data_IF_775729298533
#
_entry.id   IF_775729298533
#
_cell.length_a   1.000
_cell.length_b   1.000
_cell.length_c   1.000
_cell.angle_alpha   90.00
_cell.angle_beta   90.00
_cell.angle_gamma   90.00
#
_symmetry.space_group_name_H-M   'P 1'
#
loop_
_entity.id
_entity.type
_entity.pdbx_description
1 polymer ?
#
# COMPACT_ATOMS: atom_id res chain seq x y z
N UNK A 1 -16.73 6.30 21.79
CA UNK A 1 -16.04 5.80 20.52
C UNK A 1 -14.86 6.37 19.08
N UNK A 2 -14.07 5.87 19.72
CA UNK A 2 -12.50 6.71 18.76
C UNK A 2 -13.44 6.74 17.67
N UNK A 3 -12.92 8.32 17.37
CA UNK A 3 -12.72 8.75 16.07
C UNK A 3 -11.41 8.80 14.79
N UNK A 4 -11.25 8.47 13.54
CA UNK A 4 -10.38 9.12 13.06
C UNK A 4 -9.68 10.35 13.46
N UNK A 5 -9.92 10.97 14.02
CA UNK A 5 -9.32 12.29 14.34
C UNK A 5 -8.49 12.58 15.70
N UNK A 6 -8.61 11.35 16.45
CA UNK A 6 -7.97 10.59 17.98
C UNK A 6 -6.54 9.97 17.11
N UNK A 7 -6.63 9.98 16.16
CA UNK A 7 -5.03 9.22 15.35
C UNK A 7 -4.75 10.21 14.18
N UNK A 8 -4.63 11.46 14.77
CA UNK A 8 -4.63 12.52 13.27
C UNK A 8 -3.79 13.59 13.79
N UNK A 9 -2.90 14.31 13.67
CA UNK A 9 -1.75 15.26 13.97
C UNK A 9 -2.87 16.84 13.42
N UNK A 10 -3.40 17.09 13.95
CA UNK A 10 -4.18 18.82 13.07
C UNK A 10 -3.36 19.91 12.92
N UNK A 11 -2.45 19.79 13.86
CA UNK A 11 -1.49 20.76 13.88
C UNK A 11 -0.45 21.15 13.16
N UNK A 12 -0.29 19.34 12.82
CA UNK A 12 0.65 19.48 11.47
C UNK A 12 0.15 19.77 9.98
N UNK A 13 -1.23 20.01 9.59
CA UNK A 13 -1.75 20.64 8.68
C UNK A 13 -1.72 22.39 8.44
N UNK A 14 -1.68 22.81 6.71
CA UNK A 14 -2.34 21.88 6.08
C UNK A 14 -1.24 20.30 5.19
N UNK A 15 -1.96 19.53 4.83
CA UNK A 15 -1.00 18.82 4.23
C UNK A 15 -0.43 19.20 3.33
N UNK A 16 0.82 18.96 2.91
CA UNK A 16 2.23 19.30 1.99
C UNK A 16 1.85 19.14 0.07
N UNK A 17 0.47 17.97 0.03
CA UNK A 17 0.30 17.18 -0.77
C UNK A 17 -0.80 18.27 -1.97
N UNK A 18 -0.54 18.07 -3.42
CA UNK A 18 -0.69 18.83 -4.11
C UNK A 18 -2.17 18.85 -3.90
N UNK A 19 -2.95 19.99 -4.67
CA UNK A 19 -4.62 20.05 -4.34
C UNK A 19 -4.92 18.88 -5.16
N UNK A 20 -5.89 17.92 -4.73
CA UNK A 20 -6.57 16.88 -5.82
C UNK A 20 -5.65 15.49 -5.72
N UNK A 21 -4.74 15.40 -4.84
CA UNK A 21 -3.89 14.28 -4.55
C UNK A 21 -4.76 13.41 -4.17
N UNK A 22 -4.61 12.31 -4.14
CA UNK A 22 -5.68 11.34 -2.82
C UNK A 22 -4.64 11.02 -2.11
N UNK A 23 -3.64 10.64 -1.84
CA UNK A 23 -3.14 10.39 -0.54
C UNK A 23 -3.33 10.55 0.78
N UNK A 24 -4.58 12.29 0.84
CA UNK A 24 -4.82 12.80 1.85
C UNK A 24 -6.22 11.73 2.17
N UNK A 25 -6.80 10.78 1.12
CA UNK A 25 -8.17 10.06 1.52
C UNK A 25 -7.39 8.63 2.11
N UNK A 26 -6.23 8.50 1.48
CA UNK A 26 -5.59 7.01 1.85
C UNK A 26 -5.38 7.03 3.36
N UNK A 27 -4.50 8.07 3.41
CA UNK A 27 -4.32 8.68 5.08
C UNK A 27 -5.38 8.48 5.69
N UNK A 28 -6.74 9.66 5.88
CA UNK A 28 -7.60 9.55 6.50
C UNK A 28 -8.39 7.96 6.48
N UNK A 29 -8.16 7.23 5.44
CA UNK A 29 -8.88 5.76 5.80
C UNK A 29 -7.68 4.93 6.95
N UNK A 30 -6.84 5.01 7.03
CA UNK A 30 -5.86 4.83 7.82
C UNK A 30 -6.36 4.80 9.28
N UNK A 31 -6.03 6.12 9.49
CA UNK A 31 -6.95 7.04 10.69
C UNK A 31 -8.16 6.26 10.95
N UNK A 32 -9.29 6.24 10.29
CA UNK A 32 -10.01 5.26 10.51
C UNK A 32 -10.32 4.21 10.71
N UNK A 33 -9.50 3.38 10.19
CA UNK A 33 -9.74 1.84 10.49
C UNK A 33 -8.74 1.75 11.66
N UNK A 34 -7.87 2.23 12.12
CA UNK A 34 -6.84 2.42 13.83
C UNK A 34 -8.58 2.93 14.95
N UNK A 35 -9.28 3.99 14.47
CA UNK A 35 -10.16 4.09 15.22
C UNK A 35 -11.25 2.90 15.19
N UNK A 36 -11.84 2.61 14.23
CA UNK A 36 -12.57 1.30 14.45
C UNK A 36 -12.35 -0.31 14.94
N UNK A 37 -11.02 -0.03 14.83
CA UNK A 37 -10.06 -1.45 15.81
C UNK A 37 -10.06 -0.62 16.87
N UNK A 38 -10.32 0.24 17.57
CA UNK A 38 -9.84 0.67 19.03
C UNK A 38 -8.68 0.51 19.30
N UNK A 39 -7.41 0.58 18.43
CA UNK A 39 -5.92 0.23 18.73
C UNK A 39 -5.38 0.96 19.54
N UNK A 40 -4.76 0.61 20.42
CA UNK A 40 -3.75 1.33 21.11
C UNK A 40 -3.09 2.35 20.26
N UNK A 41 -2.60 3.45 20.78
CA UNK A 41 -1.21 4.48 19.64
C UNK A 41 -0.08 3.37 19.55
N UNK A 42 0.32 3.35 21.44
CA UNK A 42 1.51 3.06 21.67
C UNK A 42 1.70 1.41 20.97
N UNK A 43 0.50 0.56 20.65
CA UNK A 43 1.05 -0.40 20.20
C UNK A 43 1.17 -0.26 18.77
N UNK A 44 1.05 0.67 17.96
CA UNK A 44 1.02 1.09 16.49
C UNK A 44 2.86 1.53 16.53
N UNK A 45 3.24 0.75 15.07
CA UNK A 45 4.24 1.40 14.51
C UNK A 45 4.06 1.58 12.78
N UNK A 46 4.28 2.46 12.65
CA UNK A 46 3.89 2.76 11.30
C UNK A 46 5.62 2.98 10.67
N UNK A 47 6.01 2.35 9.58
CA UNK A 47 7.44 2.67 9.04
C UNK A 47 7.27 3.36 7.53
N UNK A 48 7.73 4.34 7.15
CA UNK A 48 7.41 4.72 5.79
C UNK A 48 8.61 5.10 5.03
N UNK A 49 8.41 4.73 3.86
CA UNK A 49 9.55 5.22 2.72
C UNK A 49 9.63 6.62 2.28
N UNK A 50 10.20 7.12 1.10
CA UNK A 50 10.63 8.02 0.53
C UNK A 50 9.56 8.50 -0.48
N UNK A 51 9.10 9.58 -0.26
CA UNK A 51 8.03 9.77 -1.88
C UNK A 51 6.90 10.63 -0.88
N UNK A 52 5.74 11.16 -2.31
CA UNK A 52 5.19 12.04 -1.68
C UNK A 52 4.13 11.32 -0.42
N UNK A 53 3.59 10.20 -0.75
CA UNK A 53 2.87 9.10 0.18
C UNK A 53 3.53 8.43 1.64
N UNK A 54 5.12 8.87 1.17
CA UNK A 54 6.15 8.10 2.43
C UNK A 54 5.34 9.15 3.52
N UNK A 55 5.26 10.63 3.19
CA UNK A 55 4.82 11.50 4.44
C UNK A 55 3.25 11.04 4.98
N UNK A 56 2.72 9.81 4.84
CA UNK A 56 1.62 9.90 5.59
C UNK A 56 2.06 9.86 7.33
N UNK A 57 3.20 9.66 7.49
CA UNK A 57 3.61 9.77 9.12
C UNK A 57 3.82 10.90 9.69
N UNK A 58 3.88 11.63 8.79
CA UNK A 58 4.20 13.75 9.63
C UNK A 58 2.68 13.85 10.29
N UNK A 59 1.45 13.01 9.70
CA UNK A 59 0.30 13.10 10.33
C UNK A 59 -0.75 12.41 11.15
N UNK A 60 0.14 11.16 11.35
CA UNK A 60 -0.27 10.69 12.35
C UNK A 60 0.27 10.68 14.12
N UNK A 61 -0.96 10.25 14.80
CA UNK A 61 -0.31 10.50 16.07
C UNK A 61 -0.34 8.85 16.55
N UNK A 62 1.20 8.39 16.55
CA UNK A 62 1.08 7.18 16.45
C UNK A 62 2.83 7.12 16.48
N UNK A 63 3.33 6.09 16.88
CA UNK A 63 4.75 5.78 16.88
C UNK A 63 5.08 5.30 15.12
N UNK A 64 6.29 6.44 14.28
CA UNK A 64 6.66 6.41 13.33
C UNK A 64 8.07 6.55 13.20
N UNK A 65 8.62 5.58 11.39
CA UNK A 65 9.62 5.92 11.34
C UNK A 65 9.92 6.13 10.33
N UNK A 66 10.44 7.23 9.53
CA UNK A 66 10.73 7.65 8.31
C UNK A 66 12.53 7.22 8.01
N UNK A 67 12.12 6.13 7.18
CA UNK A 67 13.51 5.42 6.43
C UNK A 67 14.11 5.79 5.14
N UNK A 68 15.38 5.54 4.53
CA UNK A 68 15.93 5.61 3.19
C UNK A 68 14.83 5.09 2.06
N UNK A 69 15.01 5.23 0.89
CA UNK A 69 13.99 5.19 -0.14
C UNK A 69 14.24 3.47 -0.28
N UNK A 70 13.06 3.13 -0.46
CA UNK A 70 12.71 1.34 -0.94
C UNK A 70 13.46 0.58 0.48
N UNK A 71 13.73 1.42 1.97
CA UNK A 71 14.10 0.43 2.66
C UNK A 71 12.96 0.17 3.88
N UNK A 72 11.76 0.68 3.49
CA UNK A 72 10.77 0.24 4.74
C UNK A 72 10.59 -0.76 5.46
N UNK A 73 9.97 -1.30 4.17
CA UNK A 73 9.61 -3.17 4.26
C UNK A 73 11.05 -3.96 4.98
N UNK A 74 12.13 -3.63 4.85
CA UNK A 74 13.51 -4.13 5.01
C UNK A 74 13.64 -3.53 7.27
N UNK A 75 12.91 -2.60 7.31
CA UNK A 75 13.10 -1.58 8.58
C UNK A 75 12.07 -2.60 9.51
N UNK A 76 11.37 -2.31 8.93
CA UNK A 76 9.45 -2.55 9.44
C UNK A 76 9.85 -4.04 9.88
N UNK A 77 10.62 -4.94 9.20
CA UNK A 77 10.79 -6.30 9.47
C UNK A 77 11.46 -6.58 10.86
N UNK A 78 12.81 -5.40 11.10
CA UNK A 78 13.24 -5.08 11.97
C UNK A 78 12.51 -5.51 13.46
N UNK A 79 11.48 -4.10 13.12
CA UNK A 79 10.50 -3.53 14.37
C UNK A 79 9.74 -4.74 14.77
N UNK A 80 9.11 -5.34 13.35
CA UNK A 80 8.15 -6.72 13.69
C UNK A 80 8.63 -7.67 14.66
N UNK A 81 10.40 -7.93 13.93
CA UNK A 81 10.86 -9.42 14.78
C UNK A 81 11.06 -8.58 16.22
N UNK A 82 11.37 -7.49 16.21
CA UNK A 82 11.99 -6.99 17.28
C UNK A 82 11.04 -6.76 18.87
N UNK A 83 9.80 -6.45 18.06
CA UNK A 83 8.96 -6.65 19.33
C UNK A 83 7.46 -7.31 18.55
N UNK A 84 7.06 -8.29 18.50
CA UNK A 84 6.41 -9.02 17.86
C UNK A 84 4.55 -8.45 18.16
N UNK A 85 4.50 -8.16 19.56
CA UNK A 85 3.35 -7.32 20.17
C UNK A 85 2.73 -6.03 19.31
N UNK A 86 3.46 -5.28 18.34
CA UNK A 86 3.24 -4.56 17.77
C UNK A 86 2.38 -4.69 16.24
N UNK A 87 1.37 -3.59 16.47
CA UNK A 87 1.03 -3.48 15.05
C UNK A 87 1.40 -2.74 14.01
N UNK A 88 2.25 -3.85 12.79
CA UNK A 88 3.09 -2.96 11.61
C UNK A 88 2.38 -2.60 10.92
N UNK A 89 2.46 -1.45 10.42
CA UNK A 89 2.03 -0.86 9.10
C UNK A 89 3.32 0.08 8.11
N UNK A 90 3.15 -0.39 7.06
CA UNK A 90 4.38 0.20 5.93
C UNK A 90 3.37 0.57 5.31
N UNK A 91 4.14 2.30 4.90
CA UNK A 91 3.51 2.95 3.68
C UNK A 91 4.55 3.38 3.02
N UNK A 92 4.25 3.13 1.46
CA UNK A 92 5.30 3.40 0.55
C UNK A 92 4.34 3.90 -0.89
N UNK A 93 5.26 4.81 -2.00
CA UNK A 93 4.64 4.68 -3.35
C UNK A 93 4.97 3.65 -4.10
N UNK A 94 4.26 3.85 -5.22
CA UNK A 94 4.62 2.88 -6.16
C UNK A 94 6.29 2.34 -6.75
N UNK A 95 6.84 3.43 -6.46
CA UNK A 95 8.53 3.92 -7.21
C UNK A 95 8.97 3.06 -5.60
N UNK A 96 8.73 3.61 -4.58
CA UNK A 96 9.61 2.90 -3.04
C UNK A 96 8.97 1.43 -3.23
N UNK A 97 7.48 1.34 -3.27
CA UNK A 97 7.87 -0.04 -2.43
C UNK A 97 8.27 -1.08 -3.70
N UNK A 98 8.33 -1.09 -5.01
CA UNK A 98 8.04 -1.95 -6.36
C UNK A 98 9.39 -1.99 -7.12
N UNK A 99 9.78 -0.34 -6.94
CA UNK A 99 10.90 -0.38 -7.51
C UNK A 99 12.15 -0.49 -6.82
N UNK A 100 12.70 0.68 -6.29
CA UNK A 100 14.11 0.44 -5.26
C UNK A 100 13.64 -0.89 -4.43
N UNK A 101 12.30 -0.43 -3.82
CA UNK A 101 12.34 -1.31 -2.20
C UNK A 101 11.75 -2.80 -2.95
N UNK A 102 11.86 -3.26 -4.65
CA UNK A 102 11.23 -4.69 -5.35
C UNK A 102 11.11 -5.73 -4.56
N UNK A 103 12.58 -5.87 -4.18
CA UNK A 103 13.36 -6.79 -3.72
C UNK A 103 12.96 -7.55 -2.10
N UNK A 104 12.77 -5.99 -1.59
CA UNK A 104 12.37 -6.50 -0.40
C UNK A 104 10.65 -7.02 -0.03
N UNK A 105 9.69 -5.86 -1.09
CA UNK A 105 8.64 -6.58 -1.37
C UNK A 105 8.48 -7.94 -1.22
N UNK A 106 8.96 -9.06 -2.48
CA UNK A 106 9.18 -10.01 -2.92
C UNK A 106 9.70 -10.50 -1.67
N UNK A 107 10.39 -10.43 -0.88
CA UNK A 107 10.92 -11.41 0.34
C UNK A 107 10.46 -10.94 1.41
N UNK A 108 10.02 -9.85 1.63
CA UNK A 108 8.56 -9.76 2.57
C UNK A 108 7.62 -10.50 2.97
N UNK A 109 6.61 -10.73 1.56
CA UNK A 109 5.66 -11.42 1.10
C UNK A 109 6.24 -13.21 1.39
N UNK A 110 7.27 -13.64 0.73
CA UNK A 110 7.74 -14.81 1.10
C UNK A 110 8.08 -15.37 2.11
N UNK A 111 8.75 -14.63 3.24
CA UNK A 111 8.83 -14.31 5.13
C UNK A 111 7.41 -14.34 5.71
N UNK A 112 5.98 -14.13 5.19
CA UNK A 112 5.14 -13.96 5.84
C UNK A 112 5.46 -13.28 7.24
N UNK A 113 6.13 -12.45 7.62
CA UNK A 113 6.57 -11.81 8.71
C UNK A 113 4.98 -10.80 9.13
N UNK A 114 4.66 -10.34 9.96
CA UNK A 114 3.26 -10.25 10.51
C UNK A 114 3.07 -8.65 10.30
N UNK A 115 2.82 -7.59 9.14
CA UNK A 115 3.07 -6.56 8.55
C UNK A 115 2.54 -6.24 7.73
N UNK A 116 1.56 -5.39 7.58
CA UNK A 116 0.17 -4.90 6.61
C UNK A 116 0.90 -3.79 5.70
N UNK A 117 1.29 -4.05 4.76
CA UNK A 117 2.05 -2.99 3.53
C UNK A 117 1.29 -2.31 3.07
N UNK A 118 1.10 -1.08 3.03
CA UNK A 118 -0.12 0.29 1.72
C UNK A 118 0.80 0.41 1.03
N UNK A 119 0.64 0.44 0.02
CA UNK A 119 1.06 0.88 -1.49
C UNK A 119 0.30 2.09 -1.83
N UNK A 120 0.27 3.27 -1.95
CA UNK A 120 -0.39 3.79 -2.88
C UNK A 120 0.40 4.11 -4.35
N UNK A 121 -0.04 3.74 -5.23
CA UNK A 121 -0.28 3.62 -6.63
C UNK A 121 -0.40 4.60 -7.97
N UNK A 122 0.61 5.68 -8.06
CA UNK A 122 -0.07 6.77 -8.71
C UNK A 122 0.41 6.55 -9.99
N UNK A 123 1.18 5.75 -10.23
CA UNK A 123 2.28 5.52 -11.67
C UNK A 123 3.14 6.42 -11.74
N UNK A 124 3.79 7.14 -11.11
CA UNK A 124 5.05 7.84 -11.01
C UNK A 124 5.87 7.99 -9.94
N UNK A 125 6.72 8.59 -10.12
CA UNK A 125 7.70 9.32 -9.18
C UNK A 125 7.26 10.81 -8.76
N UNK A 126 5.74 11.16 -8.04
CA UNK A 126 5.33 12.18 -8.32
C UNK A 126 6.64 13.39 -7.23
N UNK A 127 7.05 12.78 -6.42
CA UNK A 127 8.06 13.81 -5.12
C UNK A 127 9.12 14.57 -6.01
N UNK A 128 10.13 13.47 -6.93
CA UNK A 128 11.08 13.81 -7.58
C UNK A 128 10.39 14.67 -9.58
N UNK A 129 9.38 15.16 -9.69
CA UNK A 129 9.01 15.54 -11.05
C UNK A 129 8.40 14.66 -11.76
N UNK A 130 7.94 13.66 -11.00
CA UNK A 130 6.79 12.69 -12.20
C UNK A 130 7.58 12.09 -13.22
N UNK A 131 8.51 11.35 -12.78
CA UNK A 131 9.65 10.41 -13.69
C UNK A 131 8.96 8.92 -13.68
N UNK A 132 8.74 7.83 -14.44
CA UNK A 132 8.28 6.67 -14.47
C UNK A 132 8.60 5.67 -12.99
N UNK A 133 7.88 4.90 -12.70
CA UNK A 133 8.11 4.02 -12.14
C UNK A 133 7.81 2.46 -12.60
N UNK A 134 7.99 1.29 -12.18
CA UNK A 134 8.19 0.37 -12.32
C UNK A 134 6.75 -0.44 -12.30
N UNK A 135 5.62 0.49 -12.18
CA UNK A 135 4.22 0.22 -12.47
C UNK A 135 3.53 1.07 -13.64
N UNK A 136 3.86 2.03 -14.27
CA UNK A 136 3.82 3.06 -15.02
C UNK A 136 3.26 2.32 -16.23
N UNK A 137 2.10 2.51 -16.46
CA UNK A 137 1.90 1.53 -18.18
C UNK A 137 2.39 2.22 -19.18
N UNK A 138 2.93 1.18 -19.88
CA UNK A 138 3.08 0.88 -21.05
C UNK A 138 2.53 1.87 -22.04
N UNK A 139 3.38 2.34 -23.09
CA UNK A 139 3.26 3.84 -23.26
C UNK A 139 3.01 5.14 -22.91
N UNK A 140 2.53 5.22 -21.80
CA UNK A 140 2.44 6.79 -20.99
C UNK A 140 3.36 7.76 -20.89
N UNK A 141 3.56 8.65 -21.35
CA UNK A 141 4.35 9.88 -20.82
C UNK A 141 4.10 10.54 -19.50
N UNK A 142 6.12 10.59 -19.15
CA UNK A 142 6.43 11.05 -18.03
C UNK A 142 7.75 11.94 -18.29
N UNK A 143 8.07 12.64 -17.23
CA UNK A 143 8.96 13.65 -17.46
C UNK A 143 10.54 12.99 -18.20
N UNK A 144 10.75 11.52 -17.90
CA UNK A 144 11.59 10.90 -18.27
C UNK A 144 11.46 9.95 -19.63
N UNK A 145 10.30 9.55 -20.00
CA UNK A 145 9.50 9.03 -20.58
C UNK A 145 8.95 9.70 -22.04
N UNK A 146 9.46 11.26 -22.17
CA UNK A 146 8.53 11.98 -22.95
C UNK A 146 7.91 11.77 -24.53
N UNK A 147 8.40 10.58 -25.10
CA UNK A 147 8.03 9.80 -26.04
C UNK A 147 7.62 8.38 -25.86
N UNK A 148 6.94 8.05 -24.63
CA UNK A 148 6.48 7.19 -24.34
C UNK A 148 7.12 5.80 -23.34
N UNK A 149 6.62 5.80 -21.96
CA UNK A 149 7.13 4.48 -21.66
C UNK A 149 7.17 3.03 -22.32
N UNK A 150 8.22 2.59 -22.37
CA UNK A 150 8.35 1.46 -23.52
C UNK A 150 8.20 -0.32 -22.26
N UNK A 151 8.66 -0.52 -21.03
CA UNK A 151 8.57 -1.41 -20.10
C UNK A 151 7.25 -1.72 -19.88
N UNK A 152 6.88 -2.90 -19.59
CA UNK A 152 5.73 -3.38 -19.06
C UNK A 152 5.28 -3.12 -18.05
N UNK A 153 4.42 -2.67 -17.17
CA UNK A 153 4.34 -2.43 -15.93
C UNK A 153 3.64 -3.80 -15.26
N UNK A 154 4.31 -3.49 -13.72
CA UNK A 154 4.31 -4.62 -12.79
C UNK A 154 2.94 -4.45 -12.11
N UNK A 155 2.11 -5.80 -12.03
CA UNK A 155 0.81 -5.62 -11.40
C UNK A 155 1.49 -6.29 -9.90
N UNK A 156 1.00 -4.97 -8.98
CA UNK A 156 1.38 -4.96 -7.60
C UNK A 156 1.11 -6.50 -7.03
N UNK A 157 -0.27 -6.53 -7.02
CA UNK A 157 -1.04 -7.28 -6.30
C UNK A 157 -0.41 -9.01 -6.83
N UNK A 158 -0.69 -8.93 -8.09
CA UNK A 158 -0.04 -10.45 -8.63
C UNK A 158 1.31 -10.76 -8.25
N UNK A 159 2.26 -9.43 -8.00
CA UNK A 159 3.63 -9.66 -8.09
C UNK A 159 3.27 -10.36 -6.48
N UNK A 160 2.94 -9.84 -5.34
CA UNK A 160 3.10 -10.35 -4.03
C UNK A 160 2.27 -11.92 -4.08
N UNK A 161 1.05 -12.04 -4.50
CA UNK A 161 0.61 -12.94 -4.92
C UNK A 161 1.69 -14.49 -5.21
N UNK A 162 1.92 -14.00 -6.32
CA UNK A 162 3.17 -15.07 -6.79
C UNK A 162 4.75 -15.21 -5.69
N UNK A 163 4.64 -14.17 -5.21
CA UNK A 163 5.68 -14.07 -4.03
C UNK A 163 5.28 -14.67 -2.53
N UNK A 164 4.13 -15.02 -2.84
CA UNK A 164 3.37 -15.68 -1.64
C UNK A 164 2.69 -14.45 -0.42
N UNK A 165 2.49 -13.59 -0.28
CA UNK A 165 1.51 -12.94 0.84
C UNK A 165 0.35 -13.98 0.67
N UNK A 166 0.04 -13.67 2.32
CA UNK A 166 -1.03 -14.03 2.78
C UNK A 166 -2.38 -13.35 2.53
N UNK A 167 -2.45 -11.81 2.40
CA UNK A 167 -3.42 -11.21 2.07
C UNK A 167 -3.11 -9.95 1.10
N UNK A 168 -4.06 -10.23 0.07
CA UNK A 168 -3.90 -9.45 -0.86
C UNK A 168 -5.06 -8.62 -1.27
N UNK A 169 -4.62 -7.36 -1.35
CA UNK A 169 -6.24 -6.40 -2.01
C UNK A 169 -6.15 -5.44 -2.49
N UNK A 170 -7.07 -4.75 -3.58
CA UNK A 170 -5.93 -3.39 -4.54
C UNK A 170 -8.14 -2.77 -4.40
N UNK A 171 -7.34 -1.42 -3.44
CA UNK A 171 -9.20 -0.35 -3.60
C UNK A 171 -8.46 0.99 -4.83
N UNK A 172 -9.43 1.59 -4.93
CA UNK A 172 -9.14 2.88 -5.70
C UNK A 172 -9.31 4.27 -4.65
N UNK A 173 -8.84 5.04 -4.56
CA UNK A 173 -9.03 6.28 -4.20
C UNK A 173 -10.41 6.80 -4.04
N UNK A 174 -11.46 6.66 -5.14
CA UNK A 174 -12.68 7.04 -5.12
C UNK A 174 -13.60 6.21 -4.13
N UNK A 175 -12.86 5.28 -3.60
CA UNK A 175 -13.89 4.09 -2.89
C UNK A 175 -13.08 3.52 -1.57
N UNK A 176 -13.40 4.93 -0.23
CA UNK A 176 -12.53 5.07 0.63
C UNK A 176 -12.91 3.70 1.82
N UNK A 177 -14.28 3.41 1.50
CA UNK A 177 -15.17 2.58 2.16
C UNK A 177 -14.05 1.22 1.97
N UNK A 178 -13.90 0.88 0.79
CA UNK A 178 -13.46 -0.37 0.51
C UNK A 178 -11.59 -0.04 0.97
N UNK A 179 -11.09 0.93 0.79
CA UNK A 179 -9.73 1.32 1.27
C UNK A 179 -9.64 0.82 3.08
N UNK A 180 -10.56 1.36 3.79
CA UNK A 180 -10.59 1.03 4.77
C UNK A 180 -11.13 -0.42 5.25
N UNK A 181 -12.03 -0.55 4.50
CA UNK A 181 -12.11 -2.47 4.83
C UNK A 181 -10.73 -3.58 4.14
N UNK A 182 -10.17 -3.08 3.05
CA UNK A 182 -9.36 -4.19 2.99
C UNK A 182 -8.13 -3.88 4.43
N UNK A 183 -7.46 -2.66 4.30
CA UNK A 183 -6.59 -2.07 5.69
C UNK A 183 -6.78 -3.06 6.62
N UNK A 184 -8.16 -3.08 6.93
CA UNK A 184 -8.31 -3.47 8.34
C UNK A 184 -8.19 -5.36 8.08
N UNK A 185 -9.14 -5.55 7.54
CA UNK A 185 -8.63 -7.36 7.14
C UNK A 185 -7.47 -7.79 6.79
N UNK A 186 -6.56 -6.95 5.71
CA UNK A 186 -4.93 -6.85 6.50
C UNK A 186 -4.11 -6.93 7.45
N UNK A 187 -4.80 -6.15 8.13
CA UNK A 187 -4.17 -5.86 9.93
C UNK A 187 -4.26 -6.87 10.78
N UNK A 188 -5.35 -7.73 10.44
CA UNK A 188 -6.56 -8.61 11.20
C UNK A 188 -5.44 -9.96 11.21
N UNK A 189 -4.81 -10.70 9.48
CA UNK A 189 -3.85 -11.39 9.02
C UNK A 189 -3.03 -11.45 9.79
N UNK A 190 -2.42 -13.02 10.51
CA UNK A 190 -1.36 -13.19 10.83
C UNK A 190 -0.30 -13.65 9.48
N UNK A 191 -0.03 -12.59 9.26
CA UNK A 191 1.47 -12.79 7.83
C UNK A 191 1.46 -11.46 7.36
N UNK A 192 2.31 -11.37 6.33
CA UNK A 192 2.33 -10.24 5.37
C UNK A 192 1.07 -10.09 4.75
N UNK A 193 0.26 -9.08 4.60
CA UNK A 193 -1.02 -8.43 3.87
C UNK A 193 -0.08 -7.45 3.16
N UNK A 194 -0.85 -6.91 1.38
CA UNK A 194 -0.29 -6.04 0.91
C UNK A 194 -1.97 -5.43 0.54
N UNK A 195 -1.83 -3.82 0.49
CA UNK A 195 -3.29 -3.50 0.10
C UNK A 195 -2.25 -2.52 -1.10
N UNK A 196 -2.82 -2.48 -2.14
CA UNK A 196 -2.81 -1.56 -3.21
C UNK A 196 -3.66 -0.79 -3.10
N UNK A 197 -3.46 0.37 -3.20
CA UNK A 197 -4.47 1.95 -3.10
C UNK A 197 -3.95 2.40 -4.90
N UNK A 198 -4.99 2.11 -5.72
CA UNK A 198 -5.21 3.16 -6.97
C UNK A 198 -5.36 4.82 -6.65
N UNK A 199 -3.75 5.87 -6.77
CA UNK A 199 -3.98 7.24 -6.05
C UNK A 199 -3.80 8.20 -7.29
N UNK A 200 -4.60 9.12 -7.65
CA UNK A 200 -4.32 10.43 -8.41
C UNK A 200 -3.26 11.17 -8.48
N UNK A 201 -2.39 11.61 -9.26
CA UNK A 201 -1.43 12.38 -9.00
C UNK A 201 -1.72 13.42 -10.04
N UNK A 202 -2.48 14.40 -9.99
CA UNK A 202 -2.88 15.23 -11.36
C UNK A 202 -1.74 15.64 -11.89
N UNK A 203 -1.19 16.80 -10.96
CA UNK A 203 0.39 17.44 -10.98
C UNK A 203 0.99 17.26 -11.96
N UNK A 204 1.57 15.80 -12.20
CA UNK A 204 2.17 14.65 -13.01
C UNK A 204 1.78 13.78 -13.94
N UNK A 205 1.28 12.95 -13.27
CA UNK A 205 1.00 11.74 -14.55
C UNK A 205 -0.04 12.42 -14.89
N UNK A 206 -1.46 12.67 -14.58
CA UNK A 206 -2.73 13.01 -14.90
C UNK A 206 -2.49 14.15 -16.39
N UNK A 207 -1.42 15.34 -15.66
CA UNK A 207 -0.72 16.31 -16.66
C UNK A 207 -0.17 15.96 -17.61
N UNK A 208 0.66 15.21 -17.39
CA UNK A 208 1.60 14.47 -18.76
C UNK A 208 0.04 13.49 -20.03
N UNK A 209 -0.28 13.07 -19.08
CA UNK A 209 -1.31 12.15 -19.55
C UNK A 209 -2.80 12.75 -20.06
N UNK A 210 -2.77 13.81 -20.05
CA UNK A 210 -4.07 14.44 -20.53
C UNK A 210 -5.53 14.07 -19.72
N UNK A 211 -5.29 13.75 -18.38
CA UNK A 211 -6.59 12.59 -17.75
C UNK A 211 -7.67 13.96 -17.06
N UNK A 212 -7.50 15.14 -17.63
CA UNK A 212 -7.80 16.29 -16.69
C UNK A 212 -7.64 16.29 -15.53
N UNK A 213 -8.99 17.18 -14.90
CA UNK A 213 -8.72 17.69 -13.68
C UNK A 213 -8.96 16.83 -12.35
N UNK A 214 -8.31 16.66 -11.36
CA UNK A 214 -8.58 15.59 -9.87
C UNK A 214 -9.76 14.88 -10.02
N UNK A 215 -10.62 15.74 -9.92
CA UNK A 215 -12.19 14.98 -9.89
C UNK A 215 -12.34 14.35 -11.19
N UNK A 216 -12.13 14.28 -12.68
CA UNK A 216 -11.94 13.50 -13.48
C UNK A 216 -11.55 12.44 -13.69
N UNK A 217 -10.12 12.80 -12.95
CA UNK A 217 -9.14 11.37 -12.43
C UNK A 217 -9.88 10.51 -11.36
N UNK A 218 -10.55 10.57 -10.59
CA UNK A 218 -11.12 10.24 -9.70
C UNK A 218 -12.55 9.38 -10.32
N UNK A 219 -12.98 10.06 -11.26
CA UNK A 219 -14.76 9.24 -12.33
C UNK A 219 -13.47 7.94 -13.23
N UNK A 220 -12.73 8.55 -13.31
CA UNK A 220 -12.02 7.69 -13.78
C UNK A 220 -11.79 6.41 -13.24
N UNK A 221 -11.19 6.54 -12.22
CA UNK A 221 -10.72 5.28 -11.74
C UNK A 221 -11.95 4.08 -11.38
N UNK A 222 -12.86 5.00 -10.98
CA UNK A 222 -14.65 3.97 -10.60
C UNK A 222 -14.73 3.93 -12.15
N UNK A 223 -14.74 4.04 -13.17
CA UNK A 223 -15.18 4.18 -14.66
C UNK A 223 -14.48 2.52 -15.08
N UNK A 224 -13.21 2.68 -14.47
CA UNK A 224 -12.35 1.36 -14.65
C UNK A 224 -11.98 0.24 -13.57
N UNK A 225 -13.16 0.21 -12.41
CA UNK A 225 -12.93 -0.66 -11.38
C UNK A 225 -14.00 -1.91 -11.62
N UNK A 226 -13.97 -2.76 -11.72
CA UNK A 226 -14.68 -3.98 -11.78
C UNK A 226 -14.31 -4.92 -10.17
N UNK A 227 -14.83 -5.09 -9.45
CA UNK A 227 -14.99 -5.84 -7.91
C UNK A 227 -14.77 -7.40 -8.73
N UNK A 228 -13.63 -8.18 -7.67
CA UNK A 228 -13.53 -9.68 -7.84
C UNK A 228 -14.72 -10.28 -8.21
N UNK A 229 -15.98 -10.12 -7.69
CA UNK A 229 -16.97 -10.65 -7.69
C UNK A 229 -17.33 -10.48 -9.22
N UNK A 230 -17.61 -8.98 -9.98
CA UNK A 230 -18.02 -9.22 -11.12
C UNK A 230 -16.93 -9.38 -12.18
N UNK A 231 -15.44 -9.23 -12.01
CA UNK A 231 -14.05 -9.63 -12.99
C UNK A 231 -14.50 -11.49 -12.59
N UNK A 232 -15.39 -11.93 -12.34
CA UNK A 232 -14.91 -13.85 -12.01
C UNK A 232 -16.15 -13.96 -13.23
N UNK A 233 -16.68 -13.17 -13.85
CA UNK A 233 -18.05 -13.18 -14.89
C UNK A 233 -17.54 -13.06 -16.06
N UNK A 234 -16.32 -12.30 -16.15
CA UNK A 234 -16.21 -11.81 -17.56
C UNK A 234 -14.84 -12.19 -18.02
N UNK A 235 -15.13 -11.88 -19.81
CA UNK A 235 -13.62 -12.89 -20.36
C UNK A 235 -12.08 -12.33 -20.01
N UNK A 236 -10.85 -12.38 -20.23
CA UNK A 236 -10.20 -11.77 -20.47
C UNK A 236 -10.10 -10.30 -21.55
N UNK A 237 -10.70 -10.69 -21.88
CA UNK A 237 -11.07 -9.46 -23.09
C UNK A 237 -11.49 -8.46 -22.51
N UNK A 238 -12.82 -8.82 -21.85
CA UNK A 238 -13.78 -7.93 -21.44
C UNK A 238 -13.07 -7.09 -20.44
N UNK A 239 -12.11 -7.82 -19.17
CA UNK A 239 -11.23 -7.36 -18.05
C UNK A 239 -10.35 -6.21 -18.83
N UNK A 240 -9.80 -6.50 -20.15
CA UNK A 240 -8.52 -5.70 -20.40
C UNK A 240 -8.75 -4.15 -20.56
N UNK A 241 -7.78 -3.55 -19.56
CA UNK A 241 -8.03 -2.17 -18.99
C UNK A 241 -8.82 -1.91 -17.88
N UNK A 242 -9.49 -2.81 -17.37
CA UNK A 242 -10.12 -2.74 -15.83
C UNK A 242 -9.22 -2.92 -14.85
N UNK A 243 -9.36 -2.12 -13.84
CA UNK A 243 -8.91 -2.49 -12.41
C UNK A 243 -9.67 -3.13 -11.65
N UNK A 244 -9.04 -4.75 -11.55
CA UNK A 244 -9.86 -5.57 -10.49
C UNK A 244 -9.73 -5.19 -9.13
N UNK A 245 -10.59 -4.46 -8.03
CA UNK A 245 -10.79 -4.25 -6.97
C UNK A 245 -11.15 -5.33 -6.06
N UNK A 246 -10.86 -5.39 -4.69
CA UNK A 246 -11.40 -6.03 -3.35
C UNK A 246 -10.11 -6.79 -2.92
N UNK A 247 -10.79 -7.82 -2.44
CA UNK A 247 -9.83 -8.92 -1.67
C UNK A 247 -9.44 -9.86 -2.63
N UNK A 248 -8.30 -9.92 -3.05
CA UNK A 248 -7.95 -10.59 -4.57
C UNK A 248 -7.21 -12.24 -3.85
N UNK A 249 -6.80 -11.83 -3.14
CA UNK A 249 -6.13 -13.25 -1.93
C UNK A 249 -5.94 -12.93 -0.40
N UNK A 250 -6.84 -14.20 -0.32
CA UNK A 250 -7.20 -14.51 1.57
C UNK A 250 -6.63 -15.42 1.45
N UNK A 251 -5.63 -16.12 2.06
CA UNK A 251 -5.06 -17.08 2.30
C UNK A 251 -3.97 -17.46 2.74
N UNK A 252 -4.52 -17.43 4.51
CA UNK A 252 -3.17 -17.34 5.55
C UNK A 252 -2.37 -18.10 5.98
N UNK A 253 -1.66 -18.71 5.90
CA UNK A 253 -0.46 -19.88 6.15
C UNK A 253 0.34 -19.29 7.43
N UNK A 254 1.07 -19.90 8.13
CA UNK A 254 1.99 -19.86 9.22
C UNK A 254 2.89 -18.74 9.26
N UNK A 255 3.22 -17.71 10.08
CA UNK A 255 3.32 -16.77 9.77
C UNK A 255 5.15 -17.17 10.23
N UNK A 256 6.08 -15.76 10.23
CA UNK A 256 7.27 -16.09 10.73
C UNK A 256 7.41 -16.82 11.46
N UNK A 257 6.34 -16.35 12.93
CA UNK A 257 7.20 -16.32 14.37
C UNK A 257 6.51 -18.08 14.64
N UNK A 258 5.47 -18.27 14.40
CA UNK A 258 4.99 -19.78 14.55
C UNK A 258 6.01 -21.12 14.07
N UNK A 259 6.69 -20.39 12.74
CA UNK A 259 7.32 -21.34 12.65
C UNK A 259 8.54 -21.94 13.22
N UNK A 260 9.06 -20.08 13.45
CA UNK A 260 10.28 -20.47 14.30
C UNK A 260 10.37 -21.06 15.49
N UNK A 261 9.00 -20.27 16.15
CA UNK A 261 8.27 -21.00 17.37
C UNK A 261 8.50 -22.84 17.67
N UNK A 262 8.09 -23.18 16.52
CA UNK A 262 8.65 -24.66 15.89
C UNK A 262 10.16 -25.40 16.12
N UNK A 263 10.79 -24.08 15.53
CA UNK A 263 12.04 -24.67 15.83
C UNK A 263 12.79 -24.76 17.01
N UNK A 264 12.65 -23.50 17.89
CA UNK A 264 13.21 -23.59 19.28
C UNK A 264 12.11 -24.53 20.08
N UNK A 265 11.02 -24.38 19.66
CA UNK A 265 10.07 -26.01 20.94
C UNK A 265 10.93 -26.77 20.71
N UNK A 266 11.42 -27.96 19.12
CA UNK A 266 11.96 -28.83 18.62
C UNK A 266 13.09 -29.18 19.61
N UNK A 267 13.58 -27.81 19.97
CA UNK A 267 15.09 -28.24 20.32
C UNK A 267 15.17 -27.75 22.20
N UNK A 268 13.53 -27.71 22.51
CA UNK A 268 13.90 -27.71 23.63
C UNK A 268 13.99 -28.93 24.60
N UNK A 269 15.34 -29.07 25.56
CA UNK A 269 15.67 -30.35 26.17
C UNK A 269 15.01 -30.28 27.59
N UNK A 270 14.04 -31.57 27.64
CA UNK A 270 13.66 -31.68 28.72
C UNK A 270 14.25 -31.64 30.15
N UNK A 271 14.38 -31.22 31.17
CA UNK A 271 15.04 -30.96 32.25
C UNK A 271 14.63 -32.45 32.99
#
# INVERSE_FOLDING_TARGET
MKSYKDYMLFDKLPQTWCAGCSHGIVLQSIAAVMAELEVDKHDMALVSGIGCFGRVDDYLDINCMHVTHGRALAAATGVALGNPNLNVLVTMGDGDGTTIGGNHLIHAARRNINVTAIISNNYNYGQTGGQYSATTPTHSITQTSPYGHVEQAFDICQLAIAAGASYVGRATAYNPLMIRKLIKEGMQVKGFSLIEVMSACPTHYGKFNKLGEASRMLKLMNEQSVTVSQAAKLSPEELKGKLVVGCLKNEPRDDYYTEYARIIEAQKVED
#
